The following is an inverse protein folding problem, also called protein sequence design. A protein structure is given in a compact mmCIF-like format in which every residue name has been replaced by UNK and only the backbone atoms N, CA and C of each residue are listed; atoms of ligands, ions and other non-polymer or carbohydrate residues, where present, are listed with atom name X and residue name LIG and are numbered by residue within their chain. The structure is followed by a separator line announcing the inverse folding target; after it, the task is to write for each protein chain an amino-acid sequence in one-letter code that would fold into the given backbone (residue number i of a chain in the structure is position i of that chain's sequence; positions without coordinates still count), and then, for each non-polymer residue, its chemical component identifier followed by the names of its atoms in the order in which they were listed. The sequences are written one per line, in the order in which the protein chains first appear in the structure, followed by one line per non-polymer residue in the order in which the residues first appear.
data_IF_737455175198
#
_entry.id   IF_737455175198
#
_cell.length_a   1.000
_cell.length_b   1.000
_cell.length_c   1.000
_cell.angle_alpha   90.00
_cell.angle_beta   90.00
_cell.angle_gamma   90.00
#
_symmetry.space_group_name_H-M   'P 1'
#
loop_
_entity.id
_entity.type
_entity.pdbx_description
1 polymer ?
#
# COMPACT_ATOMS: atom_id res chain seq x y z
N UNK A 1 4.28 -9.73 17.80
CA UNK A 1 5.45 -9.50 17.17
C UNK A 1 5.13 -9.99 15.29
N UNK A 2 4.14 -11.08 15.12
CA UNK A 2 3.69 -11.37 13.89
C UNK A 2 2.89 -10.36 12.55
N UNK A 3 2.31 -9.31 13.84
CA UNK A 3 1.60 -8.58 12.76
C UNK A 3 2.46 -7.28 12.27
N UNK A 4 3.33 -6.97 13.03
CA UNK A 4 4.57 -5.72 12.42
C UNK A 4 5.11 -6.53 11.18
N UNK A 5 5.41 -7.61 11.31
CA UNK A 5 6.25 -8.49 10.33
C UNK A 5 5.22 -8.73 8.98
N UNK A 6 3.99 -8.54 8.87
CA UNK A 6 3.31 -8.54 8.22
C UNK A 6 3.22 -7.51 7.25
N UNK A 7 2.87 -6.13 7.71
CA UNK A 7 3.31 -5.30 7.40
C UNK A 7 4.57 -4.41 6.93
N UNK A 8 5.63 -5.03 7.37
CA UNK A 8 7.03 -4.67 7.02
C UNK A 8 6.89 -5.29 5.25
N UNK A 9 6.67 -7.10 5.09
CA UNK A 9 6.34 -7.71 4.01
C UNK A 9 5.70 -7.21 2.69
N UNK A 10 4.98 -6.68 3.52
CA UNK A 10 3.69 -5.67 2.33
C UNK A 10 4.39 -4.17 1.77
N UNK A 11 5.22 -3.79 2.85
CA UNK A 11 6.04 -2.53 2.15
C UNK A 11 7.05 -2.34 1.07
N UNK A 12 7.83 -4.00 1.59
CA UNK A 12 8.96 -4.31 0.73
C UNK A 12 8.31 -4.75 -0.42
N UNK A 13 7.25 -5.16 -0.56
CA UNK A 13 6.93 -5.57 -1.97
C UNK A 13 6.43 -3.98 -2.92
N UNK A 14 5.10 -3.34 -1.83
CA UNK A 14 5.91 -1.70 -2.95
C UNK A 14 7.36 -1.09 -3.36
N UNK A 15 8.21 -1.74 -2.00
CA UNK A 15 9.79 -0.94 -2.82
C UNK A 15 9.93 -1.66 -3.56
N UNK A 16 9.62 -2.90 -3.48
CA UNK A 16 10.22 -3.40 -5.25
C UNK A 16 9.47 -3.12 -6.47
N UNK A 17 8.12 -2.90 -6.21
CA UNK A 17 7.35 -2.22 -7.26
C UNK A 17 7.71 -0.88 -7.72
N UNK A 18 8.77 0.02 -6.86
CA UNK A 18 8.75 1.29 -6.89
C UNK A 18 10.30 1.35 -7.32
N UNK A 19 10.90 0.17 -7.19
CA UNK A 19 12.71 -0.12 -8.01
C UNK A 19 12.06 -0.06 -9.32
N UNK A 20 10.84 -0.07 -9.77
CA UNK A 20 11.32 -1.03 -11.61
C UNK A 20 11.16 0.39 -11.95
N UNK A 21 11.19 0.42 -13.35
CA UNK A 21 11.87 1.48 -14.26
C UNK A 21 10.51 1.51 -15.45
N UNK A 22 9.90 0.53 -15.34
CA UNK A 22 8.86 0.64 -16.14
C UNK A 22 7.45 0.97 -16.11
N UNK A 23 7.20 1.55 -14.66
CA UNK A 23 6.28 2.68 -14.29
C UNK A 23 6.15 4.25 -14.95
N UNK A 24 4.59 4.06 -15.40
CA UNK A 24 4.26 5.57 -15.33
C UNK A 24 4.37 6.49 -14.32
N UNK A 25 4.29 8.04 -14.43
CA UNK A 25 4.39 8.77 -13.65
C UNK A 25 2.97 8.46 -12.61
N UNK A 26 2.13 8.38 -13.12
CA UNK A 26 0.85 8.11 -11.89
C UNK A 26 0.97 7.04 -11.55
N UNK A 27 1.41 6.03 -12.32
CA UNK A 27 1.49 4.63 -11.70
C UNK A 27 2.29 4.48 -10.22
N UNK A 28 3.55 5.27 -10.60
CA UNK A 28 4.51 5.18 -9.39
C UNK A 28 3.66 6.29 -8.17
N UNK A 29 3.26 7.27 -8.42
CA UNK A 29 2.63 7.99 -7.40
C UNK A 29 1.50 7.19 -6.82
N UNK A 30 0.58 6.35 -7.52
CA UNK A 30 -0.28 5.39 -6.98
C UNK A 30 0.41 4.41 -5.90
N UNK A 31 1.32 3.67 -6.50
CA UNK A 31 2.30 2.74 -5.28
C UNK A 31 3.38 3.65 -4.38
N UNK A 32 3.70 4.48 -4.45
CA UNK A 32 3.89 5.79 -3.23
C UNK A 32 3.19 5.91 -2.28
N UNK A 33 1.57 6.59 -2.94
CA UNK A 33 0.27 6.57 -1.69
C UNK A 33 0.21 5.38 -1.38
N UNK A 34 -0.55 4.32 -1.88
CA UNK A 34 -0.58 3.25 -1.43
C UNK A 34 0.42 2.56 -0.36
N UNK A 35 1.91 2.76 -0.78
CA UNK A 35 2.78 2.52 0.40
C UNK A 35 3.15 2.95 2.15
N UNK A 36 2.54 4.28 2.12
CA UNK A 36 2.56 5.25 2.54
C UNK A 36 1.24 5.01 3.77
N UNK A 37 0.18 4.75 3.01
CA UNK A 37 -1.32 4.13 4.07
C UNK A 37 -0.98 2.80 4.74
N UNK A 38 0.07 2.15 4.32
CA UNK A 38 0.51 0.28 4.76
C UNK A 38 1.19 0.81 5.90
N UNK A 39 1.79 1.93 5.91
CA UNK A 39 3.07 2.61 6.88
C UNK A 39 2.22 3.09 8.04
N UNK A 40 1.42 4.15 7.59
CA UNK A 40 -0.09 4.48 8.69
C UNK A 40 -0.53 3.74 9.66
N UNK A 41 -1.08 2.87 8.66
CA UNK A 41 -1.78 1.12 9.54
C UNK A 41 -0.67 0.90 10.07
N UNK A 42 0.55 0.58 9.90
CA UNK A 42 1.71 -0.03 10.66
C UNK A 42 1.72 0.58 12.13
N UNK A 43 1.49 1.99 12.39
CA UNK A 43 1.39 2.61 13.09
C UNK A 43 0.41 2.68 14.13
N UNK A 44 -0.66 2.02 14.16
CA UNK A 44 -1.86 2.17 14.73
C UNK A 44 -1.49 1.15 16.03
N UNK A 45 -1.41 1.39 17.16
CA UNK A 45 -1.36 0.46 18.15
C UNK A 45 -2.75 -0.86 17.90
N UNK A 46 -2.57 -1.80 17.84
CA UNK A 46 -3.72 -2.89 17.64
C UNK A 46 -4.77 -2.02 17.13
N UNK A 47 -4.79 -1.76 15.86
CA UNK A 47 -5.30 -1.77 14.52
C UNK A 47 -6.79 -2.77 14.61
N UNK A 48 -7.82 -2.00 14.98
CA UNK A 48 -9.52 -2.85 14.73
C UNK A 48 -9.45 -3.87 13.41
N UNK A 49 -10.37 -4.67 13.20
CA UNK A 49 -10.83 -5.07 11.47
C UNK A 49 -11.15 -3.92 10.82
N UNK A 50 -11.98 -3.47 11.09
CA UNK A 50 -12.74 -2.03 10.03
C UNK A 50 -11.42 -1.12 10.11
N UNK A 51 -10.42 -0.93 11.16
CA UNK A 51 -9.55 0.10 10.56
C UNK A 51 -8.58 -0.78 9.41
N UNK A 52 -8.21 -1.95 9.33
CA UNK A 52 -7.54 -3.09 8.24
C UNK A 52 -7.84 -2.91 6.93
N UNK A 53 -9.48 -2.62 6.67
CA UNK A 53 -10.85 -2.84 5.83
C UNK A 53 -10.98 -1.38 5.08
N UNK A 54 -11.02 -0.19 6.36
CA UNK A 54 -10.67 1.34 5.95
C UNK A 54 -9.29 0.94 4.71
N UNK A 55 -8.34 0.76 5.43
CA UNK A 55 -6.71 1.37 4.61
C UNK A 55 -6.81 0.24 3.53
N UNK A 56 -7.52 -0.60 3.37
CA UNK A 56 -7.56 -2.14 2.42
C UNK A 56 -8.04 -1.29 1.26
N UNK A 57 -9.30 -1.14 1.53
CA UNK A 57 -10.30 0.28 0.80
C UNK A 57 -9.83 1.22 0.08
N UNK A 58 -8.96 2.11 0.73
CA UNK A 58 -7.96 3.22 0.17
C UNK A 58 -7.49 2.50 -0.73
N UNK A 59 -6.55 1.58 -0.22
CA UNK A 59 -5.22 1.20 -1.16
C UNK A 59 -5.39 0.46 -2.13
N UNK A 60 -7.22 -0.21 -2.24
CA UNK A 60 -7.08 -0.96 -3.64
C UNK A 60 -7.99 0.46 -4.43
N UNK A 61 -8.51 1.35 -4.14
CA UNK A 61 -9.37 2.29 -5.00
C UNK A 61 -8.25 3.08 -5.64
N UNK A 62 -6.95 3.89 -4.79
CA UNK A 62 -6.05 4.11 -5.38
C UNK A 62 -5.11 3.39 -6.61
N UNK A 63 -4.92 1.91 -6.70
CA UNK A 63 -3.92 1.36 -7.01
C UNK A 63 -5.31 0.69 -8.30
N UNK A 64 -6.63 0.60 -8.19
CA UNK A 64 -7.67 0.56 -9.42
C UNK A 64 -7.62 1.35 -10.28
N UNK A 65 -7.46 2.89 -9.40
CA UNK A 65 -7.78 3.53 -10.78
C UNK A 65 -6.86 4.28 -11.21
N UNK A 66 -5.60 3.67 -11.50
CA UNK A 66 -4.36 4.10 -12.04
C UNK A 66 -4.21 2.50 -13.14
N UNK A 67 -3.83 1.49 -12.55
CA UNK A 67 -4.05 0.14 -13.16
C UNK A 67 -4.99 -0.84 -13.65
N UNK A 68 -6.44 -0.53 -14.09
CA UNK A 68 -7.91 -0.57 -14.45
C UNK A 68 -8.01 0.11 -15.81
N UNK A 69 -7.34 1.52 -16.01
CA UNK A 69 -7.06 2.12 -17.08
C UNK A 69 -6.28 1.46 -18.43
N UNK A 70 -6.01 -0.14 -18.29
CA UNK A 70 -5.22 -0.21 -19.16
C UNK A 70 -6.04 -1.79 -19.80
#
# INVERSE_FOLDING_TARGET
MRRKRKYRECVAHFDALLARRDLEPEQRDAIEASRKLVKELSRIRNPSEADVFRYVGQISEKLLKVFRKH
#
